data_IF_029960399466
#
_entry.id   IF_029960399466
#
_cell.length_a   1.000
_cell.length_b   1.000
_cell.length_c   1.000
_cell.angle_alpha   90.00
_cell.angle_beta   90.00
_cell.angle_gamma   90.00
#
_symmetry.space_group_name_H-M   'P 1'
#
loop_
_entity.id
_entity.type
_entity.pdbx_description
1 polymer ?
#
# COMPACT_ATOMS: atom_id res chain seq x y z
N UNK A 1 48.98 26.04 10.49
CA UNK A 1 49.29 24.40 10.69
C UNK A 1 49.16 24.05 9.58
N UNK A 2 50.88 23.61 9.66
CA UNK A 2 50.93 22.61 8.02
C UNK A 2 51.04 21.16 8.73
N UNK A 3 49.82 20.23 8.22
CA UNK A 3 49.69 18.51 8.56
C UNK A 3 50.22 18.47 7.36
N UNK A 4 51.29 18.03 6.99
CA UNK A 4 51.21 16.44 5.94
C UNK A 4 51.11 15.51 6.21
N UNK A 5 50.29 15.13 7.11
CA UNK A 5 49.80 13.60 7.22
C UNK A 5 48.54 13.44 6.22
N UNK A 6 48.91 12.87 4.91
CA UNK A 6 47.90 12.04 4.09
C UNK A 6 47.35 11.33 4.57
N UNK A 7 47.56 10.55 5.51
CA UNK A 7 47.02 9.43 6.05
C UNK A 7 45.23 9.70 6.80
N UNK A 8 44.65 10.85 6.68
CA UNK A 8 43.77 11.72 6.92
C UNK A 8 42.48 10.72 6.17
N UNK A 9 41.81 9.98 6.27
CA UNK A 9 40.69 9.46 5.41
C UNK A 9 40.31 10.44 4.41
N UNK A 10 40.61 10.21 3.19
CA UNK A 10 39.94 10.81 2.02
C UNK A 10 38.63 11.27 2.43
N UNK A 11 37.86 12.88 2.68
CA UNK A 11 36.41 13.01 2.51
C UNK A 11 35.69 12.58 0.82
N UNK A 12 34.97 11.41 1.07
CA UNK A 12 34.39 11.41 0.15
C UNK A 12 32.81 11.52 0.06
N UNK A 13 31.88 11.59 -1.07
CA UNK A 13 30.35 11.97 -0.58
C UNK A 13 29.82 10.86 0.07
N UNK A 14 30.39 9.25 0.18
CA UNK A 14 30.00 8.56 1.13
C UNK A 14 30.50 8.80 2.72
N UNK A 15 31.38 9.40 3.20
CA UNK A 15 31.77 9.95 4.59
C UNK A 15 31.87 11.09 5.24
N UNK A 16 30.94 12.10 4.28
CA UNK A 16 31.55 13.51 4.53
C UNK A 16 30.18 13.97 5.13
N UNK A 17 29.18 13.29 5.69
CA UNK A 17 27.75 13.70 6.11
C UNK A 17 26.81 14.40 5.60
N UNK A 18 26.88 14.52 4.29
CA UNK A 18 25.78 15.15 3.12
C UNK A 18 25.25 14.41 2.47
N UNK A 19 24.09 14.68 2.46
CA UNK A 19 23.57 13.53 0.91
C UNK A 19 23.84 14.59 -0.38
N UNK A 20 24.89 13.40 -1.28
CA UNK A 20 25.57 14.50 -1.61
C UNK A 20 24.63 14.43 -3.20
N UNK A 21 23.42 13.49 -3.14
CA UNK A 21 22.40 13.08 -4.25
C UNK A 21 20.96 13.28 -4.63
N UNK A 22 20.54 13.90 -3.02
CA UNK A 22 19.48 14.21 -2.59
C UNK A 22 18.71 13.70 -2.54
N UNK A 23 18.89 12.12 -2.06
CA UNK A 23 17.82 11.19 -1.89
C UNK A 23 17.22 11.02 -0.78
N UNK A 24 17.70 12.12 0.49
CA UNK A 24 17.68 11.60 2.07
C UNK A 24 18.17 10.78 2.58
N UNK A 25 19.26 10.10 2.11
CA UNK A 25 20.26 9.08 2.97
C UNK A 25 21.29 10.02 2.65
N UNK A 26 22.43 9.54 4.17
CA UNK A 26 23.34 10.00 4.21
C UNK A 26 25.02 9.30 4.31
N UNK A 27 25.64 9.40 3.40
CA UNK A 27 27.08 8.25 3.90
C UNK A 27 26.80 7.04 3.70
N UNK A 28 27.76 5.97 4.58
CA UNK A 28 26.62 4.80 4.72
C UNK A 28 25.31 3.98 4.69
N UNK A 29 24.71 5.48 5.41
CA UNK A 29 23.27 4.84 5.21
C UNK A 29 22.13 4.50 3.76
N UNK A 30 23.35 5.45 3.09
CA UNK A 30 22.78 5.47 1.43
C UNK A 30 22.78 4.04 0.75
N UNK A 31 21.99 3.94 -0.02
CA UNK A 31 22.19 2.51 -0.60
C UNK A 31 23.18 2.64 -1.90
N UNK A 32 23.19 4.10 -2.42
CA UNK A 32 23.88 4.04 -3.59
C UNK A 32 25.45 3.96 -3.03
N UNK A 33 26.38 3.70 -2.17
CA UNK A 33 27.53 3.96 -1.25
C UNK A 33 27.73 2.27 -0.95
N UNK A 34 28.60 1.84 -1.33
CA UNK A 34 29.75 1.06 -1.44
C UNK A 34 30.16 0.69 -0.29
N UNK A 35 31.19 1.48 0.42
CA UNK A 35 31.62 2.27 1.40
C UNK A 35 31.95 3.25 1.57
N UNK A 36 32.45 3.67 2.70
CA UNK A 36 33.16 4.88 3.44
C UNK A 36 34.40 5.51 2.34
N UNK A 37 35.25 4.98 1.49
CA UNK A 37 36.00 5.32 0.34
C UNK A 37 35.28 5.07 -0.36
N UNK A 38 33.97 5.35 -0.95
CA UNK A 38 33.12 5.52 -1.99
C UNK A 38 32.90 6.72 -2.44
N UNK A 39 32.97 7.06 -3.56
CA UNK A 39 32.96 9.04 -3.99
C UNK A 39 31.83 9.01 -4.62
N UNK A 40 30.81 8.17 -4.87
CA UNK A 40 29.59 8.37 -5.62
C UNK A 40 28.46 7.86 -4.23
N UNK A 41 27.36 8.25 -4.09
CA UNK A 41 26.28 8.24 -3.41
C UNK A 41 25.07 8.24 -4.72
N UNK A 42 25.19 8.17 -5.93
CA UNK A 42 24.88 8.28 -6.83
C UNK A 42 23.56 6.93 -6.85
N UNK A 43 22.54 6.40 -6.31
CA UNK A 43 21.97 5.05 -7.00
C UNK A 43 20.37 5.83 -7.66
N UNK A 44 19.85 4.79 -8.42
CA UNK A 44 18.84 5.18 -9.38
C UNK A 44 17.77 5.52 -8.19
N UNK A 45 16.89 6.54 -8.41
CA UNK A 45 15.63 7.00 -7.69
C UNK A 45 14.68 5.24 -7.44
N UNK A 46 14.59 5.11 -6.57
CA UNK A 46 14.00 3.84 -5.87
C UNK A 46 12.63 3.76 -6.84
N UNK A 47 12.00 2.86 -7.42
CA UNK A 47 11.18 2.55 -7.96
C UNK A 47 9.91 3.40 -7.60
N UNK A 48 9.13 4.37 -7.99
CA UNK A 48 8.47 5.05 -7.45
C UNK A 48 6.93 4.56 -7.25
N UNK A 49 6.39 3.36 -8.04
CA UNK A 49 5.65 2.39 -8.01
C UNK A 49 6.24 1.07 -7.19
N UNK A 50 5.59 0.85 -6.11
CA UNK A 50 5.94 -0.23 -5.62
C UNK A 50 4.91 -2.01 -5.76
N UNK A 51 3.75 -1.34 -6.17
CA UNK A 51 2.65 -2.46 -6.22
C UNK A 51 1.30 -1.30 -7.38
N UNK A 52 0.89 -2.07 -8.08
CA UNK A 52 -0.48 -1.81 -8.63
C UNK A 52 -0.89 -2.72 -9.10
N UNK A 53 -2.48 -2.56 -8.95
CA UNK A 53 -3.24 -4.00 -9.50
C UNK A 53 -4.26 -2.86 -10.38
N UNK A 54 -4.80 -3.17 -11.52
CA UNK A 54 -5.81 -3.09 -12.16
C UNK A 54 -7.11 -3.75 -12.60
N UNK A 55 -6.82 -5.35 -12.00
CA UNK A 55 -7.62 -6.12 -12.46
C UNK A 55 -7.94 -7.11 -13.68
N UNK A 56 -7.52 -6.37 -14.77
CA UNK A 56 -7.37 -6.36 -16.09
C UNK A 56 -6.86 -7.95 -16.52
N UNK A 57 -6.27 -8.55 -15.66
CA UNK A 57 -6.27 -10.18 -15.89
C UNK A 57 -6.96 -10.72 -15.73
N UNK A 58 -8.15 -10.38 -14.97
CA UNK A 58 -9.52 -10.81 -14.20
C UNK A 58 -9.22 -12.12 -12.93
N UNK A 59 -8.42 -11.98 -12.24
CA UNK A 59 -8.78 -12.94 -11.11
C UNK A 59 -7.90 -11.83 -10.12
N UNK A 60 -7.83 -12.46 -8.88
CA UNK A 60 -6.72 -11.97 -7.60
C UNK A 60 -5.38 -12.55 -7.24
N UNK A 61 -4.70 -13.15 -8.33
CA UNK A 61 -3.85 -13.82 -8.44
C UNK A 61 -2.73 -12.83 -7.63
N UNK A 62 -2.24 -13.45 -6.78
CA UNK A 62 -1.29 -12.70 -5.30
C UNK A 62 -1.99 -12.06 -4.26
N UNK A 63 -3.02 -12.21 -4.53
CA UNK A 63 -3.85 -11.24 -3.24
C UNK A 63 -4.35 -12.74 -2.19
N UNK A 64 -4.10 -12.71 -0.43
CA UNK A 64 -4.93 -13.17 0.27
C UNK A 64 -6.51 -12.70 0.12
N UNK A 65 -7.07 -13.88 0.14
CA UNK A 65 -9.00 -13.77 0.12
C UNK A 65 -9.02 -15.18 1.24
N UNK A 66 -9.55 -14.28 2.41
CA UNK A 66 -10.79 -15.17 3.66
C UNK A 66 -11.84 -14.43 3.23
N UNK A 67 -12.77 -15.63 3.89
CA UNK A 67 -13.84 -15.10 4.85
C UNK A 67 -14.87 -15.81 5.22
N UNK A 68 -15.70 -15.40 6.51
CA UNK A 68 -16.42 -16.16 7.34
C UNK A 68 -17.12 -17.83 6.46
N UNK A 69 -16.95 -18.38 7.52
CA UNK A 69 -17.76 -19.63 7.04
C UNK A 69 -19.32 -19.50 6.64
N UNK A 70 -19.84 -19.76 5.23
CA UNK A 70 -20.55 -19.60 4.22
C UNK A 70 -20.65 -18.20 3.45
N UNK A 71 -19.64 -17.23 3.84
CA UNK A 71 -19.71 -16.50 2.98
C UNK A 71 -18.55 -16.30 1.81
N UNK A 72 -19.05 -15.41 0.79
CA UNK A 72 -18.78 -15.28 -0.46
C UNK A 72 -17.20 -14.51 0.11
N UNK A 73 -15.93 -15.04 -1.24
CA UNK A 73 -14.74 -13.70 -0.84
C UNK A 73 -14.74 -12.84 -1.83
N UNK A 74 -13.60 -12.09 -1.86
CA UNK A 74 -13.84 -10.93 -3.15
C UNK A 74 -13.41 -11.74 -4.32
N UNK A 75 -13.68 -11.35 -5.59
CA UNK A 75 -13.74 -11.89 -7.04
C UNK A 75 -12.88 -10.55 -8.01
N UNK A 76 -12.69 -11.07 -8.38
CA UNK A 76 -12.60 -10.03 -10.46
C UNK A 76 -14.13 -10.37 -11.13
N UNK A 77 -14.44 -8.97 -10.88
CA UNK A 77 -16.05 -8.54 -11.63
C UNK A 77 -16.04 -7.68 -13.07
N UNK A 78 -16.68 -8.33 -13.52
CA UNK A 78 -16.22 -7.47 -14.96
C UNK A 78 -17.96 -6.20 -15.23
N UNK A 79 -18.71 -6.32 -13.60
CA UNK A 79 -19.68 -5.47 -13.66
C UNK A 79 -19.00 -4.08 -13.25
N UNK A 80 -19.43 -3.02 -14.65
CA UNK A 80 -18.85 -1.73 -13.98
C UNK A 80 -17.59 -1.54 -13.09
N UNK A 81 -16.84 -1.81 -14.17
CA UNK A 81 -15.41 -1.90 -13.00
C UNK A 81 -14.89 0.11 -13.18
N UNK A 82 -14.17 0.50 -13.17
CA UNK A 82 -13.70 2.24 -12.98
C UNK A 82 -13.23 1.99 -13.97
N UNK A 83 -12.14 1.46 -14.34
CA UNK A 83 -11.50 1.84 -15.53
C UNK A 83 -11.26 0.46 -16.62
N UNK A 84 -10.82 0.09 -17.22
CA UNK A 84 -10.84 -1.34 -17.91
C UNK A 84 -11.71 -2.18 -18.33
N UNK A 85 -11.87 -3.67 -18.03
CA UNK A 85 -12.92 -4.98 -18.28
C UNK A 85 -13.36 -5.35 -16.43
N UNK A 86 -12.12 -5.07 -15.71
CA UNK A 86 -12.31 -5.97 -14.25
C UNK A 86 -12.28 -4.91 -13.25
N UNK A 87 -13.12 -5.09 -11.85
CA UNK A 87 -12.55 -4.62 -10.73
C UNK A 87 -12.50 -6.04 -9.67
N UNK A 88 -12.20 -5.62 -8.47
CA UNK A 88 -12.41 -6.21 -7.46
C UNK A 88 -13.51 -6.10 -6.94
N UNK A 89 -14.65 -6.94 -6.46
CA UNK A 89 -15.64 -7.06 -5.70
C UNK A 89 -16.13 -7.77 -5.01
N UNK A 90 -16.45 -7.67 -3.74
CA UNK A 90 -16.93 -8.40 -2.56
C UNK A 90 -18.24 -8.35 -2.56
N UNK A 91 -19.53 -9.54 -2.41
CA UNK A 91 -20.86 -9.61 -1.84
C UNK A 91 -20.52 -10.86 -0.94
N UNK A 92 -20.34 -10.19 0.37
CA UNK A 92 -20.35 -11.24 1.41
C UNK A 92 -20.93 -12.23 1.75
N UNK A 93 -22.48 -11.65 1.78
CA UNK A 93 -23.54 -12.28 2.42
C UNK A 93 -23.41 -13.09 3.83
N UNK A 94 -22.77 -11.90 4.60
CA UNK A 94 -22.60 -12.24 5.74
C UNK A 94 -22.25 -10.61 7.10
N UNK A 95 -23.19 -10.53 8.22
CA UNK A 95 -22.83 -9.46 8.52
C UNK A 95 -21.59 -9.35 9.29
N UNK A 96 -20.92 -10.85 9.88
CA UNK A 96 -20.10 -11.06 10.72
C UNK A 96 -18.89 -10.28 10.76
N UNK A 97 -18.48 -9.46 11.32
CA UNK A 97 -16.96 -8.41 10.47
C UNK A 97 -15.47 -8.98 11.11
N UNK A 98 -14.58 -9.40 10.32
CA UNK A 98 -15.00 -9.03 8.44
C UNK A 98 -15.06 -9.94 8.28
N UNK A 99 -16.41 -10.15 7.17
CA UNK A 99 -16.90 -11.34 6.52
C UNK A 99 -16.52 -11.29 5.16
N UNK A 100 -15.49 -11.00 4.25
CA UNK A 100 -14.60 -11.12 2.94
C UNK A 100 -13.52 -10.19 3.03
N UNK A 101 -12.30 -10.58 3.05
CA UNK A 101 -11.23 -9.72 3.17
C UNK A 101 -10.04 -10.62 1.78
N UNK A 102 -9.62 -9.19 1.31
CA UNK A 102 -8.80 -9.20 0.32
C UNK A 102 -7.49 -8.30 0.83
N UNK A 103 -6.09 -9.46 0.85
CA UNK A 103 -4.94 -8.26 1.53
C UNK A 103 -3.89 -9.03 0.62
N UNK A 104 -2.61 -7.88 0.79
CA UNK A 104 -1.55 -7.82 -0.11
C UNK A 104 -0.62 -7.55 0.85
N UNK A 105 0.61 -8.39 1.14
CA UNK A 105 1.64 -7.81 1.52
C UNK A 105 2.81 -7.45 0.49
N UNK A 106 3.15 -6.08 0.51
CA UNK A 106 4.31 -5.15 -0.26
C UNK A 106 5.12 -5.05 0.89
N UNK A 107 6.42 -5.23 0.47
CA UNK A 107 7.51 -4.96 1.28
C UNK A 107 8.10 -3.52 0.54
N UNK A 108 8.35 -2.35 1.85
CA UNK A 108 8.75 -1.01 1.55
C UNK A 108 9.88 -0.84 1.64
N UNK A 109 10.69 -2.03 1.86
CA UNK A 109 12.24 -1.75 2.59
C UNK A 109 12.67 -0.86 1.38
N UNK A 110 13.58 -0.04 1.83
CA UNK A 110 14.11 1.37 0.93
C UNK A 110 13.23 1.97 0.32
N UNK A 111 12.46 2.37 0.68
CA UNK A 111 11.16 3.38 0.80
C UNK A 111 11.07 4.30 1.92
N UNK A 112 10.73 5.21 2.03
CA UNK A 112 10.76 5.97 2.93
C UNK A 112 9.08 7.00 3.86
N UNK A 113 8.48 7.41 2.46
CA UNK A 113 7.29 7.63 2.17
C UNK A 113 6.46 6.71 1.08
N UNK A 114 5.40 6.13 1.97
CA UNK A 114 4.26 5.20 1.37
C UNK A 114 3.16 6.26 1.14
N UNK A 115 2.60 5.96 -0.04
CA UNK A 115 1.13 6.44 -0.65
C UNK A 115 0.74 5.33 -0.49
N UNK A 116 -1.09 5.00 -0.32
CA UNK A 116 -1.93 4.00 -1.04
C UNK A 116 -2.91 4.97 -1.70
N UNK A 117 -2.99 4.34 -2.75
CA UNK A 117 -4.61 5.00 -3.93
C UNK A 117 -5.04 3.93 -4.36
N UNK A 118 -6.51 4.29 -4.27
CA UNK A 118 -7.44 3.48 -4.60
C UNK A 118 -9.08 4.07 -5.42
N UNK A 119 -9.40 3.22 -6.65
CA UNK A 119 -10.78 3.54 -6.54
C UNK A 119 -11.46 2.51 -5.99
N UNK A 120 -12.71 3.30 -4.90
CA UNK A 120 -13.61 2.36 -4.12
C UNK A 120 -15.53 2.81 -4.68
N UNK A 121 -16.17 1.83 -4.76
CA UNK A 121 -17.66 2.38 -4.73
C UNK A 121 -18.01 0.97 -4.07
N UNK A 122 -18.90 1.72 -2.55
CA UNK A 122 -20.03 1.19 -2.17
C UNK A 122 -21.26 1.11 -2.27
N UNK A 123 -22.20 -0.06 -2.28
CA UNK A 123 -23.68 0.27 -3.11
C UNK A 123 -24.40 -0.79 -1.80
N UNK A 124 -25.48 0.17 -1.40
CA UNK A 124 -26.55 -0.19 -0.57
C UNK A 124 -26.01 -0.93 0.61
N UNK A 125 -25.02 -0.58 1.57
CA UNK A 125 -24.38 -0.38 2.56
C UNK A 125 -25.47 -0.28 3.69
N UNK A 126 -25.74 -0.65 4.49
CA UNK A 126 -27.16 -0.31 5.58
C UNK A 126 -26.46 -0.60 6.80
N UNK A 127 -26.98 0.10 8.06
CA UNK A 127 -26.59 -0.16 9.02
C UNK A 127 -26.39 -0.88 9.48
N UNK A 128 -24.93 -1.47 9.97
CA UNK A 128 -24.37 -2.94 10.50
C UNK A 128 -23.65 -3.68 9.36
N UNK A 129 -23.45 -3.02 8.11
CA UNK A 129 -22.61 -2.99 7.16
C UNK A 129 -21.71 -2.04 7.72
N UNK A 130 -20.23 -3.39 7.04
CA UNK A 130 -19.10 -2.25 6.88
C UNK A 130 -18.02 -2.72 5.99
N UNK A 131 -17.56 -1.39 5.88
CA UNK A 131 -16.37 -1.41 4.40
C UNK A 131 -15.32 -0.81 5.54
N UNK A 132 -13.66 -1.51 5.24
CA UNK A 132 -12.17 -0.65 5.91
C UNK A 132 -11.36 -1.03 5.03
N UNK A 133 -10.34 -0.69 5.09
CA UNK A 133 -9.51 -0.45 4.38
C UNK A 133 -8.39 -0.12 5.83
N UNK A 134 -7.27 -1.25 5.54
CA UNK A 134 -6.13 -1.08 6.32
C UNK A 134 -4.71 -1.40 5.79
N UNK A 135 -3.76 -0.88 7.02
CA UNK A 135 -2.76 -1.35 6.36
C UNK A 135 -1.77 -1.90 7.39
N UNK A 136 -0.87 -2.67 7.52
CA UNK A 136 -0.07 -3.16 8.48
C UNK A 136 1.78 -2.72 8.87
N UNK A 137 1.64 -2.04 9.80
CA UNK A 137 2.61 -1.34 10.23
C UNK A 137 4.02 -2.25 10.76
N UNK A 138 3.91 -3.52 10.52
CA UNK A 138 5.38 -4.41 11.10
C UNK A 138 4.24 -5.36 12.20
N UNK A 139 3.30 -4.92 12.83
CA UNK A 139 3.18 -5.04 14.20
C UNK A 139 1.70 -5.55 14.31
N UNK A 140 0.90 -4.32 13.49
CA UNK A 140 -0.41 -3.60 13.79
C UNK A 140 -1.13 -3.90 12.71
N UNK A 141 -2.51 -3.79 12.49
CA UNK A 141 -2.99 -2.98 11.92
C UNK A 141 -3.89 -1.81 11.82
N UNK A 142 -3.44 -0.74 11.07
CA UNK A 142 -4.29 0.72 10.92
C UNK A 142 -4.73 1.27 9.88
N UNK A 143 -5.93 1.50 10.49
CA UNK A 143 -7.21 1.64 9.64
C UNK A 143 -7.20 3.20 8.93
N UNK A 144 -7.08 2.92 7.77
CA UNK A 144 -7.62 4.35 6.72
C UNK A 144 -8.87 4.81 6.20
N UNK A 145 -9.60 3.70 5.99
CA UNK A 145 -10.72 3.88 5.60
C UNK A 145 -12.10 3.32 6.57
N UNK A 146 -13.47 3.38 7.17
CA UNK A 146 -13.88 2.73 7.87
C UNK A 146 -15.35 3.19 7.80
N UNK A 147 -16.45 2.67 7.52
CA UNK A 147 -17.56 3.11 7.49
C UNK A 147 -18.53 3.10 8.86
N UNK A 148 -17.96 2.78 9.79
CA UNK A 148 -17.91 2.62 11.19
C UNK A 148 -19.80 2.14 11.49
N UNK A 149 -20.24 1.33 10.63
CA UNK A 149 -21.50 0.56 10.67
C UNK A 149 -22.76 1.35 10.35
N UNK A 150 -22.46 2.70 9.35
CA UNK A 150 -23.39 3.33 8.99
C UNK A 150 -23.35 3.14 7.24
N UNK A 151 -24.64 3.61 7.06
CA UNK A 151 -24.99 3.40 5.03
C UNK A 151 -24.04 4.02 5.01
N UNK A 152 -23.93 3.35 3.40
CA UNK A 152 -23.08 4.01 2.20
C UNK A 152 -23.48 3.52 1.27
N UNK A 153 -23.75 4.87 0.04
CA UNK A 153 -23.94 4.08 -1.18
C UNK A 153 -23.52 5.02 -2.05
N UNK A 154 -22.50 4.56 -2.92
CA UNK A 154 -22.04 5.75 -3.64
C UNK A 154 -22.41 5.65 -5.37
N UNK A 155 -22.92 6.80 -5.73
CA UNK A 155 -23.44 6.94 -7.14
C UNK A 155 -21.98 6.19 -8.39
N UNK A 156 -21.01 6.35 -7.68
CA UNK A 156 -19.63 6.30 -9.00
C UNK A 156 -18.96 6.05 -8.07
N UNK A 157 -17.49 5.21 -8.42
CA UNK A 157 -16.33 4.90 -7.73
C UNK A 157 -16.17 6.41 -7.55
N UNK A 158 -15.39 6.23 -6.06
CA UNK A 158 -14.70 7.25 -5.61
C UNK A 158 -13.20 7.05 -5.20
N UNK A 159 -12.46 8.27 -5.81
CA UNK A 159 -10.80 8.14 -5.70
C UNK A 159 -10.52 8.26 -3.92
N UNK A 160 -9.62 7.43 -3.51
CA UNK A 160 -9.22 7.41 -2.02
C UNK A 160 -7.70 7.52 -1.88
N UNK A 161 -6.99 8.55 -1.35
CA UNK A 161 -5.48 8.57 -1.28
C UNK A 161 -4.77 8.87 0.26
N UNK A 162 -3.94 8.17 0.79
CA UNK A 162 -3.40 8.51 2.02
C UNK A 162 -1.95 8.29 1.76
N UNK A 163 -1.58 9.76 2.40
CA UNK A 163 0.20 9.09 2.75
C UNK A 163 0.09 9.02 4.27
N UNK A 164 0.84 7.76 4.14
CA UNK A 164 0.89 7.15 5.32
C UNK A 164 2.06 7.18 6.09
N UNK A 165 2.16 7.39 7.39
CA UNK A 165 2.76 8.04 8.50
C UNK A 165 4.40 7.18 8.27
N UNK A 166 5.63 7.53 8.81
CA UNK A 166 6.95 6.97 8.32
C UNK A 166 7.07 5.45 8.52
N UNK A 167 6.52 4.97 9.96
CA UNK A 167 6.61 3.36 10.07
C UNK A 167 5.92 2.77 9.11
N UNK A 168 5.38 3.65 8.09
CA UNK A 168 4.96 2.44 6.53
C UNK A 168 6.49 2.16 6.05
N UNK A 169 7.14 2.98 5.81
CA UNK A 169 8.70 2.59 4.94
C UNK A 169 9.43 1.85 5.67
N UNK A 170 10.47 1.56 4.95
CA UNK A 170 11.13 0.34 5.85
C UNK A 170 10.77 -1.04 6.34
N UNK A 171 9.31 -1.26 5.71
CA UNK A 171 8.94 -1.99 6.63
C UNK A 171 8.74 -3.32 5.40
N UNK A 172 9.54 -4.39 5.48
CA UNK A 172 9.23 -6.00 5.08
C UNK A 172 8.08 -6.50 5.37
N UNK A 173 7.52 -6.51 6.63
CA UNK A 173 5.95 -6.98 6.14
C UNK A 173 4.95 -6.11 5.88
N UNK A 174 5.01 -4.83 5.13
CA UNK A 174 3.77 -3.98 4.88
C UNK A 174 2.90 -4.77 4.22
N UNK A 175 1.73 -4.22 4.76
CA UNK A 175 0.30 -4.83 3.99
C UNK A 175 -0.52 -4.01 3.99
N UNK A 176 -1.03 -4.14 2.89
CA UNK A 176 -2.98 -3.51 2.76
C UNK A 176 -3.54 -4.69 2.55
N UNK A 177 -4.85 -4.06 3.32
CA UNK A 177 -6.34 -5.20 3.42
C UNK A 177 -7.71 -4.16 2.91
N UNK A 178 -8.58 -4.98 2.09
CA UNK A 178 -9.61 -4.44 1.86
C UNK A 178 -10.72 -5.28 2.53
N UNK A 179 -11.67 -4.79 3.64
CA UNK A 179 -12.91 -5.67 4.49
C UNK A 179 -14.30 -5.24 3.52
N UNK A 180 -14.79 -6.65 3.47
CA UNK A 180 -16.49 -5.98 3.27
C UNK A 180 -17.54 -6.88 4.15
N UNK A 181 -18.18 -6.26 4.93
CA UNK A 181 -19.22 -6.82 5.73
C UNK A 181 -20.49 -6.33 5.10
N UNK A 182 -21.29 -7.01 4.46
CA UNK A 182 -22.44 -7.30 4.24
C UNK A 182 -23.72 -8.37 4.09
N UNK A 183 -24.75 -8.25 4.09
CA UNK A 183 -25.71 -9.37 5.10
C UNK A 183 -26.60 -9.50 2.96
N UNK A 184 -27.08 -8.78 2.60
CA UNK A 184 -28.05 -8.64 1.44
C UNK A 184 -26.78 -9.33 0.39
N UNK A 185 -27.65 -9.89 -0.86
CA UNK A 185 -26.99 -9.99 -2.29
C UNK A 185 -26.94 -8.62 -3.00
N UNK A 186 -27.99 -7.47 -2.67
CA UNK A 186 -28.07 -6.38 -3.27
C UNK A 186 -26.63 -5.49 -2.91
N UNK A 187 -26.08 -5.76 -1.71
CA UNK A 187 -25.11 -5.34 -0.74
C UNK A 187 -23.55 -5.65 -1.61
N UNK A 188 -22.62 -4.95 -1.92
CA UNK A 188 -21.41 -5.08 -2.13
C UNK A 188 -20.01 -3.92 -2.00
N UNK A 189 -19.15 -4.50 -2.00
CA UNK A 189 -17.85 -3.49 -2.08
C UNK A 189 -16.99 -3.72 -3.15
N UNK A 190 -16.24 -2.77 -3.65
CA UNK A 190 -15.82 -2.76 -5.12
C UNK A 190 -14.04 -1.77 -4.72
N UNK A 191 -13.19 -2.74 -5.13
CA UNK A 191 -11.90 -1.85 -5.10
C UNK A 191 -11.45 -1.79 -6.58
N UNK A 192 -10.91 -0.63 -7.38
CA UNK A 192 -10.27 -0.87 -8.40
C UNK A 192 -9.13 0.35 -8.53
N UNK A 193 -8.13 -0.23 -9.50
CA UNK A 193 -6.66 0.51 -9.49
C UNK A 193 -6.16 0.63 -8.47
N UNK A 194 -5.97 0.02 -7.58
CA UNK A 194 -4.77 0.14 -6.14
C UNK A 194 -3.49 0.42 -6.93
N UNK A 195 -2.88 1.70 -5.78
CA UNK A 195 -1.51 1.83 -6.55
C UNK A 195 -0.41 1.93 -4.73
N UNK A 196 0.43 1.37 -4.67
CA UNK A 196 1.15 1.71 -3.92
C UNK A 196 2.58 2.59 -4.27
N UNK A 197 2.63 3.36 -3.66
CA UNK A 197 3.99 4.15 -4.42
C UNK A 197 4.84 4.30 -2.94
N UNK A 198 6.09 4.76 -3.63
CA UNK A 198 6.94 5.07 -2.54
C UNK A 198 8.14 6.52 -2.78
N UNK A 199 8.64 6.91 -1.83
CA UNK A 199 10.12 8.06 -1.94
C UNK A 199 10.80 7.73 -0.54
#
# INVERSE_FOLDING_TARGET
VNDNDETDPAITQCNDGIDNDGDLLIDLADTGCVNGEDNDEYNLPAPLGLFSDDFNDGNLDGWVLSAVSGGNNWAASTLNPYEGSYSAESKPMSTTTPASVMEKTVSTVGYGAITLRYYRRLVALDVGDEFQVKWFDGTTWQILEQTGSASANDAGYVYKEYSLPMNAGENLNFAIRFECTAGAVSEFCRVDDIEITGQ
#
